data_IF_847611577539
#
_entry.id   IF_847611577539
#
_cell.length_a   1.000
_cell.length_b   1.000
_cell.length_c   1.000
_cell.angle_alpha   90.00
_cell.angle_beta   90.00
_cell.angle_gamma   90.00
#
_symmetry.space_group_name_H-M   'P 1'
#
loop_
_entity.id
_entity.type
_entity.pdbx_description
1 polymer ?
#
# COMPACT_ATOMS: atom_id res chain seq x y z
N UNK A 1 14.42 -12.77 -9.37
CA UNK A 1 14.10 -11.47 -9.22
C UNK A 1 13.37 -11.31 -10.69
N UNK A 2 13.31 -10.20 -11.23
CA UNK A 2 12.67 -10.31 -12.53
C UNK A 2 13.51 -11.13 -14.10
N UNK A 3 14.91 -11.09 -13.85
CA UNK A 3 15.85 -11.56 -14.62
C UNK A 3 15.96 -13.31 -14.37
N UNK A 4 15.25 -13.79 -13.11
CA UNK A 4 15.64 -15.32 -12.63
C UNK A 4 16.77 -15.93 -11.76
N UNK A 5 17.03 -14.04 -11.07
CA UNK A 5 18.47 -15.03 -10.53
C UNK A 5 17.61 -14.83 -8.79
N UNK A 6 18.67 -15.98 -8.28
CA UNK A 6 18.35 -15.97 -7.22
C UNK A 6 18.88 -15.04 -6.20
N UNK A 7 18.01 -14.75 -4.87
CA UNK A 7 19.24 -13.67 -3.84
C UNK A 7 18.53 -14.52 -2.61
N UNK A 8 19.25 -14.29 -0.97
CA UNK A 8 18.92 -14.20 0.02
C UNK A 8 18.44 -13.51 0.35
N UNK A 9 16.92 -13.90 0.36
CA UNK A 9 16.68 -12.35 1.87
C UNK A 9 16.11 -13.33 3.24
N UNK A 10 15.60 -14.14 3.81
CA UNK A 10 15.73 -14.50 4.71
C UNK A 10 16.90 -15.91 5.31
N UNK A 11 17.48 -15.54 6.63
CA UNK A 11 18.79 -16.42 6.98
C UNK A 11 18.51 -16.66 8.33
N UNK A 12 18.19 -17.79 8.85
CA UNK A 12 18.66 -17.98 10.24
C UNK A 12 20.00 -19.02 10.53
N UNK A 13 20.94 -18.22 11.46
CA UNK A 13 22.26 -18.81 11.43
C UNK A 13 22.63 -19.12 12.94
N UNK A 14 23.76 -20.04 13.05
CA UNK A 14 23.56 -20.47 14.68
C UNK A 14 25.29 -20.28 14.98
N UNK A 15 25.54 -19.57 15.91
CA UNK A 15 27.14 -19.16 16.36
C UNK A 15 27.24 -19.52 17.54
N UNK A 16 28.05 -20.22 17.65
CA UNK A 16 28.96 -20.36 19.23
C UNK A 16 30.24 -19.98 19.29
N UNK A 17 30.82 -19.02 18.10
CA UNK A 17 31.86 -18.20 18.73
C UNK A 17 32.14 -17.06 19.03
N UNK A 18 30.99 -16.61 18.96
CA UNK A 18 30.94 -14.78 19.55
C UNK A 18 30.87 -15.13 20.96
N UNK A 19 29.44 -15.70 21.11
CA UNK A 19 29.23 -15.84 22.53
C UNK A 19 30.44 -16.05 23.63
N UNK A 20 31.65 -17.50 22.91
CA UNK A 20 32.86 -17.11 23.81
C UNK A 20 34.14 -15.94 23.65
N UNK A 21 34.11 -15.60 22.46
CA UNK A 21 34.76 -14.16 22.02
C UNK A 21 34.28 -12.88 22.72
N UNK A 22 32.96 -12.53 23.28
CA UNK A 22 32.74 -11.54 23.73
C UNK A 22 32.62 -11.88 25.59
N UNK A 23 32.74 -13.34 25.93
CA UNK A 23 32.75 -14.07 27.28
C UNK A 23 31.22 -13.60 28.04
N UNK A 24 30.55 -13.85 26.93
CA UNK A 24 28.49 -14.22 27.16
C UNK A 24 28.57 -15.03 28.72
N UNK A 25 27.68 -14.99 29.28
CA UNK A 25 27.18 -16.37 30.66
C UNK A 25 25.58 -15.45 30.44
N UNK A 26 25.06 -16.96 31.06
CA UNK A 26 24.13 -16.86 31.69
C UNK A 26 23.86 -18.01 33.32
N UNK A 27 23.20 -17.99 33.78
CA UNK A 27 23.45 -18.47 35.28
C UNK A 27 21.86 -19.60 35.09
N UNK A 28 22.27 -20.47 35.28
CA UNK A 28 21.25 -21.75 35.23
C UNK A 28 20.32 -21.94 36.17
N UNK A 29 19.45 -22.67 36.69
CA UNK A 29 18.79 -22.91 37.48
C UNK A 29 19.11 -23.72 38.50
N UNK A 30 20.78 -24.67 38.51
CA UNK A 30 21.69 -24.88 39.79
C UNK A 30 22.32 -24.03 39.99
N UNK A 31 22.02 -22.78 39.66
CA UNK A 31 23.29 -21.61 39.78
C UNK A 31 24.74 -21.52 38.85
N UNK A 32 25.11 -22.38 38.26
CA UNK A 32 26.18 -22.60 37.34
C UNK A 32 25.79 -21.51 36.32
N UNK A 33 27.34 -21.00 36.16
CA UNK A 33 27.13 -20.59 34.84
C UNK A 33 27.36 -21.34 33.37
N UNK A 34 26.88 -20.30 32.53
CA UNK A 34 27.29 -21.65 30.33
C UNK A 34 26.93 -20.79 29.63
N UNK A 35 27.98 -20.42 28.69
CA UNK A 35 28.23 -20.04 27.20
C UNK A 35 26.74 -19.83 26.88
N UNK A 36 25.74 -19.07 26.50
CA UNK A 36 25.15 -19.06 25.32
C UNK A 36 25.14 -19.30 24.01
N UNK A 37 24.26 -19.89 23.46
CA UNK A 37 24.61 -20.22 21.60
C UNK A 37 23.74 -19.02 21.32
N UNK A 38 24.12 -17.89 19.99
CA UNK A 38 23.46 -16.74 19.30
C UNK A 38 22.77 -17.56 18.06
N UNK A 39 21.51 -16.99 18.08
CA UNK A 39 20.69 -17.25 16.77
C UNK A 39 20.88 -16.26 15.93
N UNK A 40 21.79 -15.81 14.87
CA UNK A 40 21.19 -14.96 14.24
C UNK A 40 20.41 -14.97 13.17
N UNK A 41 19.31 -14.10 13.12
CA UNK A 41 18.32 -14.11 11.99
C UNK A 41 18.01 -12.46 11.54
N UNK A 42 17.87 -12.72 10.51
CA UNK A 42 16.92 -11.74 9.41
C UNK A 42 16.31 -12.58 8.53
N UNK A 43 14.66 -11.63 8.50
CA UNK A 43 13.38 -12.42 8.00
C UNK A 43 13.25 -11.83 6.99
N UNK A 44 13.36 -10.78 6.45
CA UNK A 44 13.63 -9.62 5.19
C UNK A 44 14.76 -9.92 4.50
N UNK A 45 15.91 -9.71 5.09
CA UNK A 45 17.47 -9.08 4.93
C UNK A 45 17.84 -8.35 5.18
N UNK A 46 18.20 -7.41 3.88
CA UNK A 46 17.72 -6.57 4.04
C UNK A 46 16.68 -5.68 3.69
N UNK A 47 16.27 -3.96 4.03
CA UNK A 47 15.01 -3.54 3.85
C UNK A 47 15.23 -2.96 2.42
N UNK A 48 16.35 -2.50 1.80
CA UNK A 48 16.33 -2.46 -0.03
C UNK A 48 16.48 -3.64 -0.68
N UNK A 49 17.17 -4.45 -0.41
CA UNK A 49 16.85 -5.90 -1.30
C UNK A 49 15.84 -6.39 -1.26
N UNK A 50 14.77 -6.54 -0.06
CA UNK A 50 13.71 -6.57 -0.01
C UNK A 50 12.42 -5.98 -0.96
N UNK A 51 12.48 -4.21 -1.06
CA UNK A 51 12.07 -3.37 -1.88
C UNK A 51 12.35 -3.68 -3.16
N UNK A 52 13.52 -3.67 -3.58
CA UNK A 52 13.39 -3.96 -4.50
C UNK A 52 13.06 -5.81 -5.20
N UNK A 53 13.09 -6.65 -5.00
CA UNK A 53 12.20 -7.94 -4.58
C UNK A 53 11.25 -7.46 -5.28
N UNK A 54 10.46 -6.77 -4.07
CA UNK A 54 8.93 -6.75 -4.24
C UNK A 54 8.44 -5.49 -5.33
N UNK A 55 9.90 -4.26 -5.83
CA UNK A 55 9.52 -3.68 -6.70
C UNK A 55 9.36 -4.65 -8.20
N UNK A 56 10.09 -5.54 -8.22
CA UNK A 56 9.94 -6.47 -9.09
C UNK A 56 8.96 -7.48 -9.67
N UNK A 57 8.81 -8.11 -8.46
CA UNK A 57 7.52 -8.96 -8.12
C UNK A 57 6.20 -8.48 -8.01
N UNK A 58 5.69 -6.70 -7.90
CA UNK A 58 4.77 -6.17 -8.21
C UNK A 58 4.31 -5.63 -9.78
N UNK A 59 5.86 -5.42 -10.21
CA UNK A 59 6.19 -4.64 -11.52
C UNK A 59 5.84 -3.55 -10.94
N UNK A 60 6.25 -2.56 -10.08
CA UNK A 60 5.56 -1.48 -9.65
C UNK A 60 4.43 -1.47 -9.24
N UNK A 61 3.52 -2.14 -9.43
CA UNK A 61 1.61 -2.37 -9.12
C UNK A 61 1.58 -2.53 -7.83
N UNK A 62 2.40 -2.09 -6.41
CA UNK A 62 1.80 -2.43 -4.95
C UNK A 62 0.94 -2.25 -4.89
N UNK A 63 0.50 -3.64 -3.57
CA UNK A 63 -0.97 -3.30 -3.14
C UNK A 63 -1.23 -1.68 -2.33
N UNK A 64 -3.02 -1.75 -2.06
CA UNK A 64 -3.08 -0.41 -1.41
C UNK A 64 -1.87 -0.28 0.07
N UNK A 65 -1.87 -1.08 0.82
CA UNK A 65 -1.43 -1.24 1.95
C UNK A 65 0.37 -0.51 1.93
N UNK A 66 0.90 -1.11 0.87
CA UNK A 66 2.33 -0.37 0.17
C UNK A 66 2.82 0.22 -0.63
N UNK A 67 1.40 1.20 -0.94
CA UNK A 67 1.73 1.87 -2.43
C UNK A 67 2.00 3.36 -1.95
N UNK A 68 2.58 3.84 -2.07
CA UNK A 68 3.02 4.95 -2.55
C UNK A 68 1.76 6.40 -2.19
N UNK A 69 1.21 5.74 -3.74
CA UNK A 69 -0.02 6.48 -3.96
C UNK A 69 -1.21 5.86 -4.31
N UNK A 70 -2.18 5.98 -3.23
CA UNK A 70 -3.36 5.10 -2.74
C UNK A 70 -4.33 5.62 -3.53
N UNK A 71 -4.62 6.46 -3.24
CA UNK A 71 -6.15 7.64 -4.21
C UNK A 71 -5.55 8.72 -4.79
N UNK A 72 -5.83 9.39 -5.88
CA UNK A 72 -6.49 10.21 -6.69
C UNK A 72 -7.47 10.97 -6.87
N UNK A 73 -8.06 12.02 -6.31
CA UNK A 73 -9.21 13.25 -6.71
C UNK A 73 -9.41 13.35 -8.11
N UNK A 74 -10.36 12.93 -8.52
CA UNK A 74 -10.41 13.86 -9.56
C UNK A 74 -12.19 14.94 -10.49
N UNK A 75 -11.62 16.26 -9.75
CA UNK A 75 -12.85 17.14 -10.62
C UNK A 75 -12.97 17.02 -11.44
N UNK A 76 -14.03 17.41 -12.12
CA UNK A 76 -14.71 16.78 -13.36
C UNK A 76 -14.96 18.54 -14.04
N UNK A 77 -15.11 19.13 -13.33
CA UNK A 77 -15.60 21.35 -13.62
C UNK A 77 -14.82 22.09 -12.14
N UNK A 78 -14.58 22.90 -12.01
CA UNK A 78 -14.37 24.15 -11.46
C UNK A 78 -15.67 24.30 -9.85
N UNK A 79 -16.31 23.67 -10.35
CA UNK A 79 -17.88 23.54 -9.04
C UNK A 79 -17.64 22.22 -8.37
N UNK A 80 -16.90 21.41 -8.65
CA UNK A 80 -16.81 19.99 -8.14
C UNK A 80 -15.64 20.16 -7.09
N UNK A 81 -14.18 21.25 -7.14
CA UNK A 81 -13.22 21.26 -6.63
C UNK A 81 -13.63 21.35 -5.03
N UNK A 82 -14.15 22.17 -4.12
CA UNK A 82 -14.30 21.91 -2.87
C UNK A 82 -14.70 20.54 -2.12
N UNK A 83 -15.53 19.93 -3.08
CA UNK A 83 -16.09 18.40 -2.92
C UNK A 83 -15.31 17.68 -3.19
N UNK A 84 -14.55 17.77 -4.00
CA UNK A 84 -12.95 17.00 -4.04
C UNK A 84 -11.90 17.46 -3.03
N UNK A 85 -11.81 18.41 -2.82
CA UNK A 85 -11.01 18.40 -1.57
C UNK A 85 -11.30 18.41 -0.30
N UNK A 86 -12.94 18.27 0.54
CA UNK A 86 -13.18 17.57 1.19
C UNK A 86 -13.21 15.92 1.30
N UNK A 87 -13.25 15.48 0.02
CA UNK A 87 -12.84 13.71 0.01
C UNK A 87 -11.64 13.76 -0.13
N UNK A 88 -10.36 14.40 -0.08
CA UNK A 88 -9.15 14.48 0.65
C UNK A 88 -8.98 14.53 1.36
N UNK A 89 -9.46 15.24 2.20
CA UNK A 89 -9.44 15.74 3.83
C UNK A 89 -9.74 14.26 4.91
N UNK A 90 -11.13 13.92 4.16
CA UNK A 90 -12.14 13.11 4.62
C UNK A 90 -10.78 11.60 4.75
N UNK A 91 -10.46 11.23 3.55
CA UNK A 91 -9.21 10.15 3.41
C UNK A 91 -7.67 10.48 4.15
N UNK A 92 -7.40 11.65 3.98
CA UNK A 92 -6.27 12.03 4.98
C UNK A 92 -6.22 11.64 6.21
N UNK A 93 -7.49 11.93 6.87
CA UNK A 93 -7.91 11.69 8.14
C UNK A 93 -8.20 10.40 8.60
N UNK A 94 -8.35 9.57 7.48
CA UNK A 94 -8.36 7.77 7.83
C UNK A 94 -6.56 7.48 7.29
N UNK A 95 -5.39 8.28 7.34
CA UNK A 95 -4.38 8.48 7.38
C UNK A 95 -3.75 7.79 5.68
N UNK A 96 -4.54 7.82 4.96
CA UNK A 96 -4.43 7.90 3.62
C UNK A 96 -3.50 8.98 2.66
N UNK A 97 -2.55 7.88 1.68
CA UNK A 97 -1.75 9.12 0.55
C UNK A 97 -3.02 9.42 0.05
N UNK A 98 -3.42 11.08 -0.29
CA UNK A 98 -4.18 11.25 -1.18
C UNK A 98 -3.76 12.62 -1.89
N UNK A 99 -4.16 12.59 -3.27
CA UNK A 99 -3.64 13.43 -4.28
C UNK A 99 -4.94 14.11 -4.81
N UNK A 100 -5.60 15.68 -4.97
CA UNK A 100 -6.59 15.95 -5.85
C UNK A 100 -5.95 16.79 -7.13
N UNK A 101 -6.67 16.09 -7.98
CA UNK A 101 -5.73 17.25 -9.18
C UNK A 101 -6.64 18.00 -9.98
N UNK A 102 -6.28 19.52 -9.42
CA UNK A 102 -7.40 20.60 -9.56
C UNK A 102 -6.96 21.54 -11.11
N UNK A 103 -5.73 20.90 -11.68
CA UNK A 103 -5.29 21.63 -12.81
C UNK A 103 -6.20 21.69 -13.75
N UNK A 104 -6.23 22.72 -14.67
CA UNK A 104 -7.16 22.73 -15.66
C UNK A 104 -7.00 22.04 -17.29
N UNK A 105 -6.89 20.91 -16.82
CA UNK A 105 -6.74 19.46 -17.94
C UNK A 105 -8.26 18.71 -17.86
N UNK A 106 -8.69 18.29 -19.16
CA UNK A 106 -9.80 17.25 -19.13
C UNK A 106 -9.80 16.09 -18.37
N UNK A 107 -10.61 15.43 -17.86
CA UNK A 107 -10.92 14.65 -16.65
C UNK A 107 -10.41 13.12 -17.51
N UNK A 108 -10.34 13.43 -18.57
CA UNK A 108 -9.43 11.59 -19.37
C UNK A 108 -8.15 11.88 -18.76
N UNK A 109 -7.51 13.07 -19.19
CA UNK A 109 -6.28 13.16 -18.94
C UNK A 109 -5.26 13.06 -17.87
N UNK A 110 -6.54 13.40 -16.47
CA UNK A 110 -6.18 13.45 -15.22
C UNK A 110 -6.44 12.34 -14.66
N UNK A 111 -7.06 11.47 -15.65
CA UNK A 111 -7.28 9.99 -15.29
C UNK A 111 -6.47 9.08 -15.93
N UNK A 112 -5.73 9.64 -16.98
CA UNK A 112 -4.89 8.88 -17.57
C UNK A 112 -3.48 9.08 -16.65
N UNK A 113 -3.49 10.32 -16.73
CA UNK A 113 -2.20 10.74 -15.52
C UNK A 113 -1.59 9.81 -14.24
N UNK A 114 -2.91 9.62 -13.57
CA UNK A 114 -2.83 9.09 -11.99
C UNK A 114 -3.06 7.52 -12.52
N UNK A 115 -3.17 7.04 -13.85
CA UNK A 115 -2.89 5.90 -14.06
C UNK A 115 -1.45 5.46 -14.56
N UNK A 116 -0.62 6.43 -15.04
CA UNK A 116 0.77 6.36 -15.26
C UNK A 116 1.41 6.52 -14.02
N UNK A 117 1.00 7.18 -13.04
CA UNK A 117 0.99 7.19 -12.13
C UNK A 117 1.49 6.01 -10.65
N UNK A 118 0.54 5.26 -11.40
CA UNK A 118 -0.01 3.48 -10.92
C UNK A 118 -0.99 4.31 -9.56
N UNK A 119 -1.49 4.98 -9.17
CA UNK A 119 -2.56 5.24 -8.01
C UNK A 119 -3.64 3.83 -8.64
N UNK A 120 -3.23 3.44 -6.89
CA UNK A 120 -3.95 2.58 -6.36
C UNK A 120 -5.65 2.38 -7.20
N UNK A 121 -6.54 3.91 -6.70
CA UNK A 121 -7.83 4.03 -6.52
C UNK A 121 -7.77 5.65 -7.44
N UNK A 122 -8.70 5.93 -8.31
CA UNK A 122 -8.88 7.36 -9.23
C UNK A 122 -10.68 7.72 -8.82
N UNK A 123 -10.82 8.50 -8.03
CA UNK A 123 -12.24 8.96 -7.45
C UNK A 123 -12.40 10.33 -8.45
N UNK A 124 -13.26 10.25 -8.98
CA UNK A 124 -14.25 10.76 -9.97
C UNK A 124 -15.14 11.74 -9.39
N UNK A 125 -15.57 13.26 -9.63
CA UNK A 125 -16.45 13.40 -9.01
C UNK A 125 -16.68 14.85 -9.79
N UNK A 126 -18.15 15.12 -10.26
CA UNK A 126 -18.70 16.01 -10.63
C UNK A 126 -20.04 16.60 -9.61
N UNK A 127 -20.82 17.25 -10.51
CA UNK A 127 -21.94 17.64 -9.62
C UNK A 127 -23.13 16.75 -9.60
N UNK A 128 -23.32 16.07 -10.19
CA UNK A 128 -24.40 14.17 -9.32
C UNK A 128 -23.47 13.86 -7.90
N UNK A 129 -22.23 13.44 -8.22
CA UNK A 129 -21.78 13.10 -7.01
C UNK A 129 -21.37 14.00 -5.70
N UNK A 130 -21.63 15.32 -6.36
CA UNK A 130 -21.61 16.10 -5.13
C UNK A 130 -22.60 16.32 -4.03
N UNK A 131 -23.79 16.42 -5.14
CA UNK A 131 -25.42 15.97 -4.73
C UNK A 131 -25.55 14.55 -3.91
N UNK A 132 -25.25 13.57 -4.60
CA UNK A 132 -25.12 12.42 -3.80
C UNK A 132 -24.37 11.87 -2.60
N UNK A 133 -23.28 13.01 -2.40
CA UNK A 133 -22.17 12.31 -1.42
C UNK A 133 -21.44 11.14 -1.68
N UNK A 134 -21.13 10.70 -3.14
CA UNK A 134 -20.88 10.01 -3.50
C UNK A 134 -19.80 10.26 -4.07
N UNK A 135 -18.39 8.97 -4.80
CA UNK A 135 -17.87 9.04 -6.01
C UNK A 135 -17.85 7.64 -6.95
N UNK A 136 -17.63 8.40 -7.86
CA UNK A 136 -17.58 7.15 -9.38
C UNK A 136 -16.13 6.88 -9.02
N UNK A 137 -15.88 5.14 -8.28
CA UNK A 137 -14.43 4.58 -8.61
C UNK A 137 -13.87 4.29 -9.77
N UNK A 138 -13.11 4.03 -9.99
CA UNK A 138 -11.99 3.43 -10.60
C UNK A 138 -10.75 2.62 -10.24
N UNK A 139 -10.25 1.57 -10.83
CA UNK A 139 -9.39 0.97 -10.70
C UNK A 139 -8.13 1.51 -11.33
N UNK A 140 -7.18 1.32 -10.83
CA UNK A 140 -5.58 1.67 -11.56
C UNK A 140 -5.71 0.70 -12.62
N UNK A 141 -6.18 -0.35 -13.11
CA UNK A 141 -6.48 -0.68 -14.68
C UNK A 141 -7.76 -0.46 -15.19
N UNK A 142 -8.17 1.53 -14.82
CA UNK A 142 -9.74 1.58 -16.00
C UNK A 142 -11.02 1.10 -15.40
N UNK A 143 -10.85 -0.02 -14.25
CA UNK A 143 -12.18 -0.66 -13.85
C UNK A 143 -12.85 0.43 -13.54
N UNK A 144 -14.15 0.70 -14.47
CA UNK A 144 -14.96 1.71 -13.29
C UNK A 144 -15.76 0.91 -12.61
N UNK A 145 -15.73 0.86 -10.78
CA UNK A 145 -16.83 0.11 -10.10
C UNK A 145 -17.71 0.70 -9.72
N UNK A 146 -18.71 2.18 -10.73
CA UNK A 146 -19.60 2.59 -10.31
C UNK A 146 -20.00 3.73 -9.39
N UNK A 147 -20.51 4.37 -8.96
CA UNK A 147 -20.91 5.54 -8.28
C UNK A 147 -21.35 4.83 -6.91
N UNK A 148 -20.54 4.71 -5.77
CA UNK A 148 -20.69 4.76 -4.33
C UNK A 148 -20.41 5.72 -3.43
N UNK A 149 -20.95 5.36 -2.28
CA UNK A 149 -21.16 6.64 -1.07
C UNK A 149 -19.81 6.90 -0.54
N UNK A 150 -19.26 8.13 -0.10
CA UNK A 150 -17.57 8.14 0.15
C UNK A 150 -17.40 7.42 1.46
N UNK A 151 -18.34 7.23 2.47
CA UNK A 151 -18.11 6.80 3.85
C UNK A 151 -18.16 5.31 3.32
N UNK A 152 -18.69 4.42 2.41
CA UNK A 152 -18.33 3.06 1.74
C UNK A 152 -17.42 2.55 1.38
N UNK A 153 -16.75 3.39 0.21
CA UNK A 153 -15.36 3.64 -0.11
C UNK A 153 -14.45 3.72 0.80
N UNK A 154 -14.46 4.76 1.55
CA UNK A 154 -13.58 4.59 2.77
C UNK A 154 -13.39 3.64 3.80
N UNK A 155 -14.47 2.92 4.04
CA UNK A 155 -14.62 1.36 4.79
C UNK A 155 -13.89 0.53 4.00
N UNK A 156 -14.61 0.35 2.82
CA UNK A 156 -13.89 -0.66 2.07
C UNK A 156 -12.35 -0.31 1.70
N UNK A 157 -11.76 0.71 1.23
CA UNK A 157 -10.28 1.33 1.96
C UNK A 157 -9.74 0.68 3.11
N UNK A 158 -10.04 1.01 3.94
CA UNK A 158 -9.60 1.03 5.47
C UNK A 158 -9.64 -1.09 5.47
N UNK A 159 -10.74 -1.03 5.24
CA UNK A 159 -10.20 -3.04 5.10
C UNK A 159 -9.27 -3.48 5.02
N UNK A 160 -9.42 -2.90 3.54
CA UNK A 160 -8.21 -3.43 2.34
C UNK A 160 -6.52 -3.33 2.98
N UNK A 161 -6.64 -2.04 3.58
CA UNK A 161 -5.39 -1.90 4.26
C UNK A 161 -4.85 -2.35 5.33
N UNK A 162 -6.07 -2.24 5.91
CA UNK A 162 -6.17 -3.12 7.50
C UNK A 162 -5.73 -4.76 7.40
N UNK A 163 -6.56 -5.40 6.72
CA UNK A 163 -6.42 -6.55 6.09
C UNK A 163 -4.85 -6.56 5.38
N UNK A 164 -4.04 -6.07 4.67
CA UNK A 164 -2.96 -6.08 3.93
C UNK A 164 -3.03 -7.15 2.67
N UNK A 165 -4.45 -6.66 2.18
CA UNK A 165 -5.03 -7.44 0.88
C UNK A 165 -4.33 -6.84 -0.22
N UNK A 166 -3.53 -8.11 -0.59
CA UNK A 166 -3.16 -8.21 -2.52
C UNK A 166 -3.84 -7.88 -3.29
N UNK A 167 -4.72 -8.07 -3.46
CA UNK A 167 -5.59 -7.43 -4.57
C UNK A 167 -7.16 -6.70 -4.24
N UNK A 168 -7.13 -5.79 -4.90
CA UNK A 168 -7.76 -4.41 -4.97
C UNK A 168 -9.54 -4.86 -4.52
N UNK A 169 -9.94 -4.70 -3.29
CA UNK A 169 -11.58 -5.31 -2.84
C UNK A 169 -12.20 -4.57 -4.40
N UNK A 170 -12.13 -3.22 -4.76
CA UNK A 170 -13.12 -2.84 -6.34
C UNK A 170 -12.70 -3.22 -6.89
N UNK A 171 -13.33 -3.90 -7.93
CA UNK A 171 -13.49 -4.29 -9.26
C UNK A 171 -12.96 -6.15 -9.38
N UNK A 172 -12.54 -6.65 -8.57
CA UNK A 172 -12.87 -7.66 -8.44
C UNK A 172 -14.34 -8.70 -9.74
N UNK A 173 -13.91 -9.73 -10.29
CA UNK A 173 -15.78 -10.40 -10.61
C UNK A 173 -15.39 -11.06 -9.03
N UNK A 174 -16.59 -11.46 -9.02
CA UNK A 174 -17.62 -12.20 -7.84
C UNK A 174 -16.15 -14.06 -7.97
N UNK A 175 -15.85 -14.16 -7.12
CA UNK A 175 -15.21 -15.63 -7.36
C UNK A 175 -16.08 -16.42 -7.62
N UNK A 176 -16.24 -17.15 -8.45
CA UNK A 176 -17.30 -18.19 -9.20
C UNK A 176 -16.70 -19.82 -8.04
#
# INVERSE_FOLDING_TARGET
DALGRSFQCATVQLDFQLPIRFKLSYVKSDGQKETPVIVHRAIMGSFERMIAILTEHFAGKWPLWLSPKQVMVVPISGNSVDYALGIKKAFHEKKFFVECDVRDLTMQKKVRDAQINQFNYILVVGAQEQENETVNVRTRNNKVCGEKKVAEVLQLLCRERDEKLLEAVMGQKPKA
#
